data_IF_952980772641
#
_entry.id   IF_952980772641
#
_cell.length_a   1.000
_cell.length_b   1.000
_cell.length_c   1.000
_cell.angle_alpha   90.00
_cell.angle_beta   90.00
_cell.angle_gamma   90.00
#
_symmetry.space_group_name_H-M   'P 1'
#
loop_
_entity.id
_entity.type
_entity.pdbx_description
1 polymer ?
#
# COMPACT_ATOMS: atom_id res chain seq x y z
N UNK A 1 -0.59 -22.23 -22.78
CA UNK A 1 -1.31 -21.60 -23.88
C UNK A 1 -0.42 -22.08 -25.44
N UNK A 2 1.02 -21.39 -25.32
CA UNK A 2 1.93 -22.01 -26.28
C UNK A 2 1.57 -22.91 -26.68
N UNK A 3 2.04 -24.01 -25.88
CA UNK A 3 1.68 -25.22 -26.23
C UNK A 3 0.57 -26.15 -26.57
N UNK A 4 -0.46 -25.54 -26.35
CA UNK A 4 -2.05 -25.81 -26.64
C UNK A 4 -1.93 -25.46 -28.10
N UNK A 5 -1.87 -24.10 -28.98
CA UNK A 5 -1.76 -23.56 -29.99
C UNK A 5 -1.12 -24.34 -31.02
N UNK A 6 0.28 -24.92 -30.36
CA UNK A 6 0.76 -25.77 -30.81
C UNK A 6 0.69 -26.85 -31.66
N UNK A 7 -0.56 -27.80 -30.61
CA UNK A 7 -1.09 -28.39 -30.72
C UNK A 7 -2.11 -28.69 -32.19
N UNK A 8 -2.62 -27.85 -32.09
CA UNK A 8 -3.74 -27.75 -33.04
C UNK A 8 -3.37 -27.21 -34.00
N UNK A 9 -1.95 -27.07 -34.31
CA UNK A 9 -1.26 -26.82 -35.65
C UNK A 9 -1.47 -25.09 -36.08
N UNK A 10 -1.56 -24.14 -34.96
CA UNK A 10 -1.55 -22.79 -34.95
C UNK A 10 0.14 -22.47 -34.72
N UNK A 11 0.28 -20.90 -34.78
CA UNK A 11 1.27 -20.03 -34.93
C UNK A 11 1.60 -20.02 -33.09
N UNK A 12 1.87 -20.61 -32.03
CA UNK A 12 2.60 -20.43 -30.69
C UNK A 12 2.88 -18.69 -30.15
N UNK A 13 4.05 -18.02 -31.16
CA UNK A 13 4.08 -16.73 -31.14
C UNK A 13 3.28 -15.74 -31.11
N UNK A 14 1.50 -16.01 -31.68
CA UNK A 14 0.59 -15.22 -31.88
C UNK A 14 0.04 -15.40 -30.15
N UNK A 15 0.66 -16.18 -29.10
CA UNK A 15 0.09 -16.22 -27.59
C UNK A 15 1.51 -15.02 -27.30
N UNK A 16 1.10 -13.90 -27.30
CA UNK A 16 2.04 -12.88 -26.48
C UNK A 16 1.08 -11.45 -26.46
N UNK A 17 1.76 -11.02 -24.90
CA UNK A 17 1.70 -9.97 -24.63
C UNK A 17 0.96 -8.27 -25.79
N UNK A 18 -0.55 -8.28 -25.94
CA UNK A 18 -0.23 -6.99 -26.82
C UNK A 18 -0.49 -5.51 -26.11
N UNK A 19 -0.39 -6.08 -25.18
CA UNK A 19 -0.15 -4.55 -23.85
C UNK A 19 0.87 -4.56 -23.20
N UNK A 20 1.92 -3.73 -23.18
CA UNK A 20 2.78 -3.70 -21.80
C UNK A 20 2.23 -4.18 -20.83
N UNK A 21 3.42 -5.33 -20.16
CA UNK A 21 3.29 -5.92 -18.77
C UNK A 21 4.79 -5.66 -18.25
N UNK A 22 4.45 -4.98 -17.02
CA UNK A 22 5.76 -5.34 -16.27
C UNK A 22 5.72 -6.02 -14.96
N UNK A 23 6.67 -6.99 -14.60
CA UNK A 23 5.89 -7.57 -13.55
C UNK A 23 7.19 -7.35 -12.16
N UNK A 24 7.07 -7.08 -11.28
CA UNK A 24 7.79 -6.44 -10.21
C UNK A 24 8.35 -7.94 -9.20
N UNK A 25 9.62 -8.41 -9.00
CA UNK A 25 9.71 -9.13 -7.66
C UNK A 25 9.95 -9.05 -6.27
N UNK A 26 8.36 -8.86 -5.90
CA UNK A 26 8.56 -8.16 -4.56
C UNK A 26 8.02 -8.88 -3.08
N UNK A 27 7.42 -10.13 -3.74
CA UNK A 27 6.48 -11.00 -3.00
C UNK A 27 7.49 -12.26 -2.16
N UNK A 28 9.31 -12.53 -3.03
CA UNK A 28 9.92 -13.29 -2.79
C UNK A 28 10.66 -13.40 -1.34
N UNK A 29 11.23 -11.76 -0.74
CA UNK A 29 11.95 -11.95 0.31
C UNK A 29 10.87 -11.88 1.56
N UNK A 30 11.75 -12.48 2.49
CA UNK A 30 11.33 -13.19 4.17
C UNK A 30 12.51 -11.87 4.59
N UNK A 31 11.71 -12.18 6.24
CA UNK A 31 13.15 -11.30 6.93
C UNK A 31 12.80 -12.59 8.10
N UNK A 32 13.85 -12.91 7.38
CA UNK A 32 14.81 -13.76 8.35
C UNK A 32 15.56 -13.46 9.42
N UNK A 33 16.56 -12.47 8.73
CA UNK A 33 17.35 -12.09 9.46
C UNK A 33 16.51 -10.34 9.53
N UNK A 34 16.94 -9.56 11.08
CA UNK A 34 16.86 -8.56 10.91
C UNK A 34 17.15 -7.75 12.37
N UNK A 35 16.85 -6.65 12.59
CA UNK A 35 18.15 -5.92 13.95
C UNK A 35 19.55 -5.55 13.52
N UNK A 36 19.90 -5.73 12.63
CA UNK A 36 21.35 -5.75 11.82
C UNK A 36 21.62 -5.56 10.75
N UNK A 37 23.41 -4.88 10.50
CA UNK A 37 23.10 -3.76 9.15
C UNK A 37 23.41 -5.29 8.02
N UNK A 38 23.81 -6.18 8.41
CA UNK A 38 23.80 -7.55 7.50
C UNK A 38 22.77 -8.31 7.20
N UNK A 39 21.26 -7.87 7.85
CA UNK A 39 20.38 -8.16 7.52
C UNK A 39 19.54 -8.35 5.95
N UNK A 40 19.83 -7.00 5.62
CA UNK A 40 19.57 -7.13 4.26
C UNK A 40 20.04 -7.82 3.14
N UNK A 41 21.77 -8.36 3.17
CA UNK A 41 22.31 -8.96 2.54
C UNK A 41 22.19 -10.68 2.63
N UNK A 42 22.21 -11.01 3.95
CA UNK A 42 21.44 -12.13 4.45
C UNK A 42 20.15 -12.18 3.53
N UNK A 43 18.98 -12.00 3.70
CA UNK A 43 17.64 -12.25 3.63
C UNK A 43 17.41 -12.18 2.40
N UNK A 44 18.36 -11.20 1.28
CA UNK A 44 18.68 -11.24 0.06
C UNK A 44 18.98 -12.51 -0.28
N UNK A 45 20.46 -12.87 -0.10
CA UNK A 45 20.82 -14.49 -0.07
C UNK A 45 20.28 -15.64 0.20
N UNK A 46 19.12 -15.45 1.12
CA UNK A 46 18.36 -16.87 1.13
C UNK A 46 17.03 -16.71 0.14
N UNK A 47 16.95 -15.54 -0.12
CA UNK A 47 15.06 -15.22 -1.56
C UNK A 47 16.21 -15.74 -2.64
N UNK A 48 17.14 -15.38 -2.85
CA UNK A 48 18.11 -16.16 -4.46
C UNK A 48 17.77 -17.93 -3.83
N UNK A 49 18.37 -18.11 -2.43
CA UNK A 49 19.17 -19.24 -2.72
C UNK A 49 17.22 -20.29 -2.74
N UNK A 50 16.27 -19.88 -2.30
CA UNK A 50 15.22 -19.93 -2.56
C UNK A 50 14.00 -20.08 -3.60
N UNK A 51 14.48 -19.07 -4.75
CA UNK A 51 13.45 -18.47 -5.88
C UNK A 51 14.33 -18.56 -6.89
N UNK A 52 15.60 -19.20 -7.06
CA UNK A 52 16.10 -19.83 -8.30
C UNK A 52 15.48 -20.43 -9.65
N UNK A 53 15.14 -21.27 -9.10
CA UNK A 53 13.83 -21.68 -10.15
C UNK A 53 12.70 -20.65 -10.87
N UNK A 54 11.98 -19.87 -9.75
CA UNK A 54 11.14 -19.00 -10.49
C UNK A 54 11.26 -18.24 -11.02
N UNK A 55 12.45 -17.47 -10.42
CA UNK A 55 13.76 -16.42 -11.36
C UNK A 55 14.12 -16.72 -12.81
N UNK A 56 14.47 -18.31 -13.02
CA UNK A 56 14.74 -18.57 -13.98
C UNK A 56 13.72 -18.62 -14.97
N UNK A 57 12.72 -18.69 -14.47
CA UNK A 57 11.37 -19.05 -15.34
C UNK A 57 11.11 -17.93 -15.64
N UNK A 58 11.22 -16.53 -14.89
CA UNK A 58 10.89 -15.03 -15.03
C UNK A 58 11.52 -14.38 -15.60
N UNK A 59 12.90 -14.52 -15.75
CA UNK A 59 13.59 -14.49 -16.83
C UNK A 59 13.89 -15.36 -18.24
N UNK A 60 13.33 -16.31 -18.54
CA UNK A 60 13.10 -17.13 -19.46
C UNK A 60 11.80 -16.43 -20.29
N UNK A 61 10.46 -15.91 -19.13
CA UNK A 61 9.59 -15.13 -19.97
C UNK A 61 9.89 -13.83 -20.21
N UNK A 62 10.68 -12.96 -19.60
CA UNK A 62 11.37 -11.62 -20.11
C UNK A 62 11.77 -11.99 -21.59
N UNK A 63 12.53 -13.35 -21.58
CA UNK A 63 13.32 -13.28 -23.08
C UNK A 63 12.37 -13.83 -24.14
N UNK A 64 10.95 -14.45 -23.85
CA UNK A 64 10.39 -15.17 -24.68
C UNK A 64 9.50 -14.65 -24.67
N UNK A 65 8.64 -13.49 -24.31
CA UNK A 65 7.17 -12.27 -24.91
C UNK A 65 7.80 -10.95 -24.75
N UNK A 66 7.52 -10.79 -25.66
CA UNK A 66 7.52 -9.05 -26.55
C UNK A 66 6.72 -8.05 -25.23
N UNK A 67 7.02 -7.03 -24.95
CA UNK A 67 6.23 -6.67 -24.46
C UNK A 67 6.03 -6.06 -22.61
N UNK A 68 7.17 -7.55 -22.23
CA UNK A 68 6.60 -8.93 -21.23
C UNK A 68 8.24 -7.93 -20.39
N UNK A 69 8.27 -7.12 -19.11
CA UNK A 69 9.47 -6.36 -18.52
C UNK A 69 9.24 -7.36 -17.22
N UNK A 70 10.48 -7.32 -16.55
CA UNK A 70 10.77 -7.64 -15.21
C UNK A 70 11.72 -6.68 -14.77
N UNK A 71 10.91 -6.23 -13.43
CA UNK A 71 11.92 -5.40 -12.44
C UNK A 71 12.21 -6.91 -11.42
N UNK A 72 13.82 -6.78 -11.45
CA UNK A 72 14.78 -7.66 -10.36
C UNK A 72 14.02 -7.35 -8.83
N UNK A 73 14.21 -8.62 -8.12
CA UNK A 73 14.13 -9.01 -6.82
C UNK A 73 14.98 -7.90 -6.38
N UNK A 74 14.95 -7.28 -5.17
CA UNK A 74 15.57 -6.35 -4.52
C UNK A 74 15.36 -4.24 -4.93
N UNK A 75 14.33 -4.02 -5.63
CA UNK A 75 14.12 -2.83 -6.16
C UNK A 75 13.35 -2.26 -5.93
N UNK A 76 12.42 -2.69 -4.71
CA UNK A 76 10.96 -2.28 -4.83
C UNK A 76 10.11 -3.26 -4.36
N UNK A 77 8.78 -2.32 -3.62
CA UNK A 77 7.49 -2.81 -3.78
C UNK A 77 6.94 -2.36 -5.17
N UNK A 78 6.05 -3.29 -5.68
CA UNK A 78 4.93 -3.31 -6.66
C UNK A 78 4.27 -1.73 -7.07
N UNK A 79 3.83 -1.51 -6.03
CA UNK A 79 3.00 -0.12 -6.52
C UNK A 79 3.50 1.24 -5.88
N UNK A 80 4.79 0.76 -5.20
CA UNK A 80 5.78 2.40 -4.86
C UNK A 80 6.44 2.58 -6.82
N UNK A 81 7.27 1.12 -7.11
CA UNK A 81 7.85 1.39 -7.85
C UNK A 81 6.99 1.91 -9.39
N UNK A 82 5.61 1.63 -9.27
CA UNK A 82 4.50 1.59 -10.11
C UNK A 82 4.43 3.40 -9.98
N UNK A 83 4.35 3.64 -8.79
CA UNK A 83 3.82 5.28 -8.88
C UNK A 83 4.64 6.07 -9.20
N UNK A 84 6.25 5.71 -8.74
CA UNK A 84 7.27 6.51 -9.00
C UNK A 84 8.39 6.30 -10.26
N UNK A 85 8.30 5.26 -10.68
CA UNK A 85 8.74 4.81 -12.17
C UNK A 85 7.69 4.15 -12.76
N UNK A 86 6.69 3.72 -13.27
CA UNK A 86 6.48 2.61 -14.27
C UNK A 86 4.93 3.57 -14.59
N UNK A 87 4.10 4.27 -13.95
CA UNK A 87 2.99 4.82 -14.23
C UNK A 87 3.18 6.56 -14.87
N UNK A 88 2.67 6.39 -15.93
CA UNK A 88 2.73 7.22 -16.49
C UNK A 88 1.79 8.71 -16.60
N UNK A 89 0.32 8.44 -16.27
CA UNK A 89 -0.70 9.15 -16.23
C UNK A 89 -1.36 9.47 -18.04
N UNK A 90 -0.18 10.24 -18.53
CA UNK A 90 -0.75 10.09 -20.41
C UNK A 90 0.28 9.20 -20.97
N UNK A 91 -0.38 8.25 -22.04
CA UNK A 91 0.32 7.80 -22.46
C UNK A 91 0.36 8.20 -24.71
N UNK A 92 1.59 7.85 -24.96
CA UNK A 92 1.49 8.33 -26.63
C UNK A 92 1.64 7.12 -27.13
N UNK A 93 0.39 6.67 -27.67
CA UNK A 93 0.36 5.64 -28.90
C UNK A 93 0.86 5.78 -30.60
N UNK A 94 0.44 4.62 -31.23
CA UNK A 94 0.70 5.08 -32.90
C UNK A 94 0.14 6.29 -33.09
N UNK A 95 1.03 7.02 -34.26
CA UNK A 95 0.26 8.15 -34.77
C UNK A 95 0.44 9.11 -33.80
N UNK A 96 0.82 9.17 -32.86
CA UNK A 96 1.02 10.46 -32.21
C UNK A 96 -0.07 10.80 -31.46
N UNK A 97 -0.74 9.79 -31.23
CA UNK A 97 -2.36 10.00 -29.95
C UNK A 97 -2.29 9.76 -28.93
N UNK A 98 -2.13 10.74 -27.81
CA UNK A 98 -2.32 10.69 -26.37
C UNK A 98 -3.31 10.28 -25.60
N UNK A 99 -2.98 9.70 -25.16
CA UNK A 99 -4.76 8.70 -24.21
C UNK A 99 -4.49 8.69 -22.67
N UNK A 100 -5.56 8.45 -21.76
CA UNK A 100 -4.97 8.42 -20.24
C UNK A 100 -4.16 6.81 -19.90
N UNK A 101 -3.60 7.09 -19.35
CA UNK A 101 -2.74 5.74 -18.67
C UNK A 101 -3.99 5.21 -17.66
N UNK A 102 -4.29 3.63 -17.95
CA UNK A 102 -4.96 2.74 -17.35
C UNK A 102 -4.37 1.31 -17.35
N UNK A 103 -4.73 0.78 -15.94
CA UNK A 103 -4.25 -1.13 -15.79
C UNK A 103 -4.89 -1.87 -14.80
N UNK A 104 -4.83 -3.05 -15.40
CA UNK A 104 -5.13 -4.01 -14.42
C UNK A 104 -4.05 -4.63 -13.76
N UNK A 105 -3.91 -4.77 -12.15
CA UNK A 105 -2.57 -5.29 -11.97
C UNK A 105 -3.31 -6.78 -11.30
N UNK A 106 -2.31 -7.80 -10.93
CA UNK A 106 -2.03 -9.02 -10.55
C UNK A 106 -2.01 -9.15 -8.66
N UNK A 107 -2.79 -7.89 -8.38
CA UNK A 107 -2.76 -7.85 -7.05
C UNK A 107 -3.60 -6.39 -6.86
N UNK A 108 -4.09 -6.72 -5.38
CA UNK A 108 -5.55 -6.19 -4.97
C UNK A 108 -5.17 -4.50 -4.53
N UNK A 109 -4.00 -4.21 -4.42
CA UNK A 109 -3.64 -2.78 -3.80
C UNK A 109 -3.04 -2.04 -5.28
N UNK A 110 -3.22 -2.40 -6.22
CA UNK A 110 -3.15 -1.66 -7.66
C UNK A 110 -3.44 -0.10 -7.69
N UNK A 111 -4.62 0.16 -6.97
CA UNK A 111 -5.40 1.05 -6.67
C UNK A 111 -4.54 2.38 -6.23
N UNK A 112 -3.68 1.98 -5.51
CA UNK A 112 -2.81 2.75 -5.23
C UNK A 112 -2.38 3.67 -6.10
N UNK A 113 -2.15 3.50 -7.30
CA UNK A 113 -1.87 4.08 -8.69
C UNK A 113 -2.72 5.46 -8.79
N UNK A 114 -3.71 5.11 -8.66
CA UNK A 114 -4.64 6.21 -8.53
C UNK A 114 -4.78 7.65 -7.86
N UNK A 115 -3.61 7.34 -6.89
CA UNK A 115 -3.50 8.98 -6.35
C UNK A 115 -2.81 9.59 -7.17
N UNK A 116 -2.30 9.10 -8.37
CA UNK A 116 -2.09 10.29 -9.26
C UNK A 116 -3.03 10.03 -10.80
N UNK A 117 -4.02 10.03 -10.80
CA UNK A 117 -5.25 10.18 -11.74
C UNK A 117 -5.47 8.81 -12.78
N UNK A 118 -3.93 7.65 -12.61
CA UNK A 118 -4.18 6.55 -13.04
C UNK A 118 -5.25 5.99 -13.26
N UNK A 119 -5.83 5.38 -13.43
CA UNK A 119 -7.59 4.34 -13.29
C UNK A 119 -6.87 3.11 -12.97
N UNK A 120 -6.80 2.35 -12.13
CA UNK A 120 -6.15 1.07 -12.20
C UNK A 120 -6.92 0.04 -10.81
N UNK A 121 -6.79 -1.07 -10.55
CA UNK A 121 -7.91 -2.14 -9.84
C UNK A 121 -6.87 -3.49 -9.78
N UNK A 122 -7.19 -4.31 -8.79
CA UNK A 122 -6.69 -5.51 -8.99
C UNK A 122 -7.62 -6.23 -9.26
N UNK A 123 -6.98 -7.46 -10.11
CA UNK A 123 -7.58 -8.70 -11.19
C UNK A 123 -7.54 -10.11 -11.07
N UNK A 124 -8.03 -10.92 -11.25
CA UNK A 124 -7.31 -12.71 -11.25
C UNK A 124 -5.88 -12.82 -12.55
N UNK A 125 -5.40 -13.73 -12.01
CA UNK A 125 -4.61 -14.37 -13.33
C UNK A 125 -5.02 -14.51 -14.49
N UNK A 126 -6.21 -15.23 -14.44
CA UNK A 126 -7.22 -15.36 -15.96
C UNK A 126 -7.85 -14.12 -16.35
N UNK A 127 -7.99 -12.92 -15.48
CA UNK A 127 -8.69 -11.77 -16.30
C UNK A 127 -7.51 -11.29 -17.03
N UNK A 128 -6.63 -10.79 -16.51
CA UNK A 128 -5.04 -9.95 -16.65
C UNK A 128 -4.14 -10.81 -17.49
N UNK A 129 -4.76 -12.35 -17.81
CA UNK A 129 -4.19 -13.15 -19.16
C UNK A 129 -4.59 -12.74 -20.54
N UNK A 130 -6.45 -12.38 -20.10
CA UNK A 130 -7.34 -12.44 -21.00
C UNK A 130 -6.61 -10.74 -22.27
N UNK A 131 -7.06 -9.82 -20.79
CA UNK A 131 -6.21 -8.63 -21.13
C UNK A 131 -4.54 -8.41 -21.91
N UNK A 132 -3.87 -9.39 -21.40
CA UNK A 132 -2.47 -9.66 -21.99
C UNK A 132 -2.50 -10.21 -23.50
N UNK A 133 -4.01 -11.10 -23.95
CA UNK A 133 -4.16 -11.18 -24.91
C UNK A 133 -4.94 -10.71 -26.27
N UNK A 134 -5.43 -9.21 -25.26
CA UNK A 134 -6.09 -8.27 -26.25
C UNK A 134 -7.47 -8.28 -26.13
N UNK A 135 -8.02 -9.01 -24.79
CA UNK A 135 -9.35 -9.31 -24.75
C UNK A 135 -9.93 -7.86 -24.28
N UNK A 136 -10.61 -7.08 -24.47
CA UNK A 136 -11.40 -5.63 -23.11
C UNK A 136 -11.30 -6.29 -22.51
N UNK A 137 -11.36 -5.41 -21.35
CA UNK A 137 -12.02 -5.88 -19.95
C UNK A 137 -13.37 -5.75 -19.91
N UNK A 138 -14.13 -6.65 -19.54
CA UNK A 138 -16.07 -6.11 -19.12
C UNK A 138 -15.73 -6.21 -17.36
N UNK A 139 -17.01 -5.16 -17.69
CA UNK A 139 -17.52 -4.76 -16.12
C UNK A 139 -18.93 -4.43 -16.26
N UNK A 140 -19.70 -4.79 -15.21
CA UNK A 140 -20.81 -3.65 -14.92
C UNK A 140 -20.76 -1.91 -15.26
N UNK A 141 -21.12 -1.37 -15.77
CA UNK A 141 -21.08 0.43 -15.66
C UNK A 141 -21.40 0.08 -13.74
N UNK A 142 -20.22 1.18 -13.15
CA UNK A 142 -19.89 1.71 -11.51
C UNK A 142 -20.96 2.12 -11.03
N UNK A 143 -21.52 2.40 -10.19
CA UNK A 143 -21.83 3.87 -9.36
C UNK A 143 -20.76 4.19 -9.08
N UNK A 144 -20.89 5.85 -8.58
CA UNK A 144 -19.44 6.58 -8.81
C UNK A 144 -19.97 7.03 -6.75
N UNK A 145 -19.33 6.93 -6.25
CA UNK A 145 -19.31 7.58 -4.76
C UNK A 145 -18.33 8.76 -4.55
N UNK A 146 -18.89 10.04 -4.58
CA UNK A 146 -18.03 10.76 -4.25
C UNK A 146 -17.89 10.88 -3.13
N UNK A 147 -16.27 11.43 -2.24
CA UNK A 147 -15.68 11.42 -1.05
C UNK A 147 -15.99 13.27 -1.27
N UNK A 148 -16.14 13.53 -0.49
CA UNK A 148 -16.19 15.02 -0.46
C UNK A 148 -15.25 15.54 0.46
N UNK A 149 -14.06 16.07 0.58
CA UNK A 149 -12.84 16.32 1.11
C UNK A 149 -12.63 18.08 1.61
N UNK A 150 -12.81 18.06 3.17
CA UNK A 150 -13.01 19.54 3.40
C UNK A 150 -11.82 20.17 4.46
N UNK A 151 -11.59 21.03 5.02
CA UNK A 151 -11.07 21.69 6.23
C UNK A 151 -9.27 20.80 5.78
N UNK A 152 -8.51 20.82 6.68
CA UNK A 152 -7.37 20.37 6.69
C UNK A 152 -6.48 19.50 7.48
N UNK A 153 -6.14 18.58 7.36
CA UNK A 153 -5.20 17.69 8.72
C UNK A 153 -4.38 18.39 9.66
N UNK A 154 -5.03 18.10 10.93
CA UNK A 154 -4.35 18.86 12.00
C UNK A 154 -2.86 18.91 12.13
N UNK A 155 -2.00 19.61 12.86
CA UNK A 155 -0.21 19.35 12.69
C UNK A 155 -0.31 17.45 13.52
N UNK A 156 0.84 16.67 13.27
CA UNK A 156 0.61 15.69 13.97
C UNK A 156 -0.43 14.42 12.93
N UNK A 157 -1.00 15.04 12.67
CA UNK A 157 -1.94 13.60 11.95
C UNK A 157 -1.36 13.22 10.77
N UNK A 158 -1.50 11.81 10.17
CA UNK A 158 -0.73 11.23 9.41
C UNK A 158 -1.50 11.07 8.33
N UNK A 159 -1.00 10.17 7.33
CA UNK A 159 -1.53 9.70 5.51
C UNK A 159 -2.62 8.35 6.57
N UNK A 160 -1.57 7.61 7.16
CA UNK A 160 -2.09 6.42 7.36
C UNK A 160 -3.17 6.27 9.02
N UNK A 161 -3.17 7.64 9.77
CA UNK A 161 -4.48 7.94 10.59
C UNK A 161 -5.53 7.99 9.29
N UNK A 162 -5.69 9.05 8.00
CA UNK A 162 -7.17 9.32 7.28
C UNK A 162 -7.27 8.11 6.60
N UNK A 163 -6.22 7.63 5.91
CA UNK A 163 -6.67 6.23 5.33
C UNK A 163 -7.78 5.51 6.40
N UNK A 164 -7.25 4.80 7.36
CA UNK A 164 -7.69 3.91 8.09
C UNK A 164 -9.37 5.08 8.83
N UNK A 165 -9.32 6.35 8.68
CA UNK A 165 -10.93 7.14 9.42
C UNK A 165 -11.61 6.81 7.51
N UNK A 166 -11.10 7.06 6.57
CA UNK A 166 -11.52 7.18 5.23
C UNK A 166 -12.46 5.33 5.51
N UNK A 167 -11.24 4.32 6.01
CA UNK A 167 -11.79 3.15 5.57
C UNK A 167 -12.77 2.36 6.69
N UNK A 168 -12.77 2.78 7.46
CA UNK A 168 -13.87 2.88 8.60
C UNK A 168 -15.23 3.74 8.19
N UNK A 169 -15.32 4.67 7.23
CA UNK A 169 -15.96 5.49 7.23
C UNK A 169 -16.97 5.19 5.59
N UNK A 170 -15.80 4.58 4.58
CA UNK A 170 -16.53 4.18 3.33
C UNK A 170 -17.05 2.60 3.96
N UNK A 171 -17.09 1.57 4.46
CA UNK A 171 -17.11 0.18 5.00
C UNK A 171 -18.76 0.74 5.54
N UNK A 172 -18.73 1.81 6.66
CA UNK A 172 -20.16 1.91 6.66
C UNK A 172 -20.99 2.15 5.60
N UNK A 173 -20.40 2.97 4.67
CA UNK A 173 -21.11 3.27 3.18
C UNK A 173 -21.57 2.22 2.31
N UNK A 174 -21.00 1.18 2.22
CA UNK A 174 -21.62 0.08 1.75
C UNK A 174 -21.01 -0.01 -0.22
N UNK A 175 -19.48 0.44 0.13
CA UNK A 175 -19.27 1.09 -1.39
C UNK A 175 -18.25 -0.40 -2.09
N UNK A 176 -18.79 -1.56 -2.10
CA UNK A 176 -18.33 -2.74 -2.35
C UNK A 176 -18.94 -2.60 -4.01
N UNK A 177 -18.33 -3.00 -4.56
CA UNK A 177 -17.93 -3.41 -6.03
C UNK A 177 -18.18 -1.24 -7.06
N UNK A 178 -18.48 -0.58 -5.75
CA UNK A 178 -18.38 0.66 -6.73
C UNK A 178 -17.23 1.42 -6.79
N UNK A 179 -17.33 2.24 -7.51
CA UNK A 179 -15.81 3.24 -7.76
C UNK A 179 -15.92 4.60 -6.52
N UNK A 180 -14.78 4.64 -5.72
CA UNK A 180 -14.75 5.65 -5.14
C UNK A 180 -13.79 6.87 -5.86
N UNK A 181 -14.55 8.34 -5.81
CA UNK A 181 -13.76 9.29 -6.63
C UNK A 181 -13.67 10.39 -5.81
N UNK A 182 -12.47 10.89 -4.81
CA UNK A 182 -12.27 12.01 -4.03
C UNK A 182 -12.22 13.69 -4.92
N UNK A 183 -12.74 14.41 -4.11
CA UNK A 183 -12.61 16.00 -4.51
C UNK A 183 -13.19 16.60 -2.92
N UNK A 184 -13.26 17.61 -4.01
CA UNK A 184 -13.20 18.68 -2.46
C UNK A 184 -12.11 19.52 -2.29
N UNK A 185 -12.18 20.80 -1.78
CA UNK A 185 -11.28 21.58 -1.16
C UNK A 185 -10.17 21.04 -0.65
N UNK A 186 -10.57 20.16 -0.19
CA UNK A 186 -9.04 19.83 0.96
C UNK A 186 -8.44 18.50 0.13
N UNK A 187 -8.32 17.97 -1.01
CA UNK A 187 -7.80 17.50 -1.61
C UNK A 187 -6.13 18.40 -2.38
N UNK A 188 -6.51 19.85 -2.19
CA UNK A 188 -5.31 20.65 -2.80
C UNK A 188 -4.25 20.35 -1.11
N UNK A 189 -4.79 20.52 0.01
CA UNK A 189 -3.78 19.87 0.65
C UNK A 189 -2.85 18.56 0.76
N UNK A 190 -3.34 17.44 0.47
CA UNK A 190 -3.13 16.33 0.31
C UNK A 190 -2.03 16.34 -0.48
N UNK A 191 -0.74 15.48 -0.28
CA UNK A 191 0.30 15.30 -0.88
C UNK A 191 0.01 14.22 -1.79
N UNK A 192 1.03 13.74 -3.01
CA UNK A 192 0.70 12.80 -3.75
C UNK A 192 0.85 11.48 -2.92
N UNK A 193 2.02 11.10 -2.43
CA UNK A 193 1.87 10.52 -1.45
C UNK A 193 0.90 9.62 -0.59
N UNK A 194 -0.17 11.21 0.02
CA UNK A 194 -1.16 10.61 0.93
C UNK A 194 -1.88 10.52 0.28
N UNK A 195 -2.67 11.00 -0.80
CA UNK A 195 -3.44 10.32 -1.83
C UNK A 195 -3.53 8.76 -2.35
N UNK A 196 -1.95 8.55 -2.95
CA UNK A 196 -1.75 7.15 -2.91
C UNK A 196 -1.93 6.55 -1.62
N UNK A 197 -1.68 6.59 0.11
CA UNK A 197 -1.92 6.09 1.00
C UNK A 197 -3.21 5.90 0.89
N UNK A 198 -3.87 7.23 0.20
CA UNK A 198 -5.47 6.60 0.64
C UNK A 198 -6.08 5.73 -0.36
N UNK A 199 -5.92 5.55 -1.84
CA UNK A 199 -5.97 4.93 -2.64
C UNK A 199 -5.78 3.70 -2.51
N UNK A 200 -4.53 3.33 -1.65
CA UNK A 200 -4.05 1.79 -1.84
C UNK A 200 -4.94 0.80 -1.10
N UNK A 201 -5.53 1.42 -0.08
CA UNK A 201 -6.66 0.74 1.01
C UNK A 201 -7.80 0.86 0.49
N UNK A 202 -8.22 1.03 -1.26
CA UNK A 202 -9.44 0.55 -1.60
C UNK A 202 -9.88 -0.14 -1.57
N UNK A 203 -9.04 -1.90 -1.58
CA UNK A 203 -9.53 -3.01 -1.22
C UNK A 203 -10.42 -3.47 0.20
N UNK A 204 -9.59 -2.21 0.61
CA UNK A 204 -9.71 -2.70 2.59
C UNK A 204 -11.47 -1.93 2.59
N UNK A 205 -11.49 -1.30 1.98
CA UNK A 205 -13.03 -0.99 1.99
C UNK A 205 -14.25 -1.65 0.96
N UNK A 206 -13.88 -2.01 0.28
CA UNK A 206 -14.48 -2.82 -0.86
C UNK A 206 -14.58 -2.55 -2.18
N UNK A 207 -14.37 -1.33 -2.59
CA UNK A 207 -14.74 -0.74 -3.93
C UNK A 207 -13.35 -1.18 -4.65
N UNK A 208 -14.04 -0.80 -5.69
CA UNK A 208 -13.15 -1.48 -7.09
C UNK A 208 -11.92 -0.30 -7.66
N UNK A 209 -12.36 0.77 -7.13
CA UNK A 209 -11.26 2.16 -7.88
C UNK A 209 -11.81 2.96 -6.85
N UNK A 210 -10.52 3.84 -6.02
CA UNK A 210 -10.42 5.10 -5.19
C UNK A 210 -9.74 6.37 -5.49
N UNK A 211 -9.77 7.00 -6.88
CA UNK A 211 -9.72 8.25 -7.58
C UNK A 211 -9.49 9.26 -7.47
N UNK A 212 -8.18 9.67 -7.44
CA UNK A 212 -8.11 11.40 -7.58
C UNK A 212 -7.50 12.05 -8.68
N UNK A 213 -8.53 13.40 -8.97
CA UNK A 213 -8.25 13.71 -10.08
C UNK A 213 -7.13 14.34 -10.17
N UNK A 214 -6.74 14.56 -11.78
CA UNK A 214 -5.35 14.92 -12.09
C UNK A 214 -5.06 16.52 -12.20
N UNK A 215 -4.17 16.77 -11.17
CA UNK A 215 -4.18 18.51 -10.95
C UNK A 215 -2.98 18.67 -10.75
N UNK A 216 -2.48 20.18 -10.02
CA UNK A 216 -1.50 20.65 -10.04
C UNK A 216 -0.31 20.04 -9.35
N UNK A 217 -0.90 19.25 -8.01
CA UNK A 217 0.17 18.04 -7.38
C UNK A 217 0.52 16.92 -7.74
N UNK A 218 -0.51 16.35 -8.91
CA UNK A 218 -0.04 15.28 -9.80
C UNK A 218 1.46 15.68 -10.69
N UNK A 219 1.11 17.26 -11.35
CA UNK A 219 2.12 17.51 -12.58
C UNK A 219 3.22 17.64 -11.41
N UNK A 220 3.43 18.31 -10.18
CA UNK A 220 4.67 18.49 -9.24
C UNK A 220 5.37 17.60 -9.17
N UNK A 221 4.54 16.31 -8.86
CA UNK A 221 5.19 14.97 -8.35
C UNK A 221 5.88 14.22 -9.52
N UNK A 222 5.23 14.41 -10.87
CA UNK A 222 5.86 13.93 -11.38
C UNK A 222 7.43 14.25 -12.55
N UNK A 223 7.13 15.69 -12.01
CA UNK A 223 8.48 16.34 -11.97
C UNK A 223 9.83 16.34 -11.01
N UNK A 224 9.16 16.22 -9.82
CA UNK A 224 9.73 15.93 -8.73
C UNK A 224 10.57 14.22 -8.50
N UNK A 225 10.16 13.62 -9.48
CA UNK A 225 10.23 12.09 -10.37
C UNK A 225 10.92 12.01 -11.48
N UNK A 226 11.28 13.02 -11.89
CA UNK A 226 12.12 13.03 -12.88
C UNK A 226 11.64 12.83 -14.44
N UNK A 227 10.40 12.88 -14.01
CA UNK A 227 9.38 12.56 -15.12
C UNK A 227 8.62 14.00 -16.29
N UNK A 228 9.93 15.32 -16.41
CA UNK A 228 9.12 16.66 -16.92
C UNK A 228 8.48 16.31 -17.98
N UNK A 229 8.86 15.62 -19.09
CA UNK A 229 8.32 15.36 -20.39
C UNK A 229 7.27 15.02 -20.34
N UNK A 230 6.63 13.58 -19.21
CA UNK A 230 5.47 13.14 -19.31
C UNK A 230 4.65 14.15 -18.29
N UNK A 231 5.22 15.11 -17.14
CA UNK A 231 4.49 16.03 -16.96
C UNK A 231 3.57 17.21 -17.54
N UNK A 232 4.71 17.66 -18.90
CA UNK A 232 4.30 18.57 -19.42
C UNK A 232 3.46 18.23 -20.66
N UNK A 233 3.45 16.73 -21.17
CA UNK A 233 2.04 15.77 -21.90
C UNK A 233 0.94 15.61 -21.04
N UNK A 234 1.25 15.59 -19.68
CA UNK A 234 -0.18 15.20 -18.79
C UNK A 234 -0.64 16.56 -18.52
N UNK A 235 -0.34 17.85 -18.37
CA UNK A 235 -0.60 18.81 -18.37
C UNK A 235 -1.37 19.53 -19.57
N UNK A 236 -0.58 19.17 -20.70
CA UNK A 236 -1.36 19.81 -21.86
C UNK A 236 -2.61 18.90 -22.76
N UNK A 237 -2.09 17.62 -22.11
CA UNK A 237 -3.87 16.81 -22.86
C UNK A 237 -4.61 16.50 -21.69
N UNK A 238 -4.56 16.94 -20.32
CA UNK A 238 -5.46 16.98 -19.64
C UNK A 238 -6.65 18.16 -19.90
N UNK A 239 -5.72 19.53 -19.56
CA UNK A 239 -6.49 20.54 -19.90
C UNK A 239 -7.49 20.81 -21.19
N UNK A 240 -6.98 19.77 -22.20
CA UNK A 240 -7.03 20.21 -23.89
C UNK A 240 -8.64 18.96 -23.36
N UNK A 241 -8.50 17.99 -22.83
CA UNK A 241 -9.47 17.01 -22.73
C UNK A 241 -10.45 17.28 -21.82
N UNK A 242 -10.66 18.53 -20.77
CA UNK A 242 -11.30 18.49 -19.58
C UNK A 242 -11.01 17.61 -18.51
N UNK A 243 -9.99 17.01 -18.56
CA UNK A 243 -9.78 16.02 -17.06
C UNK A 243 -8.92 16.53 -16.16
N UNK A 244 -8.40 17.56 -16.22
CA UNK A 244 -7.67 18.61 -15.38
C UNK A 244 -8.98 19.57 -14.39
N UNK A 245 -8.96 18.97 -13.01
CA UNK A 245 -9.84 19.74 -12.18
C UNK A 245 -9.75 19.09 -11.09
N UNK A 246 -9.51 19.85 -9.72
CA UNK A 246 -9.53 19.34 -8.63
C UNK A 246 -11.03 20.01 -7.91
N UNK A 247 -12.11 20.83 -8.74
CA UNK A 247 -12.98 21.00 -7.94
C UNK A 247 -14.56 20.56 -8.47
N UNK A 248 -14.77 19.37 -8.93
CA UNK A 248 -15.56 18.51 -9.55
C UNK A 248 -17.23 18.57 -9.14
N UNK A 249 -17.36 20.34 -9.02
CA UNK A 249 -18.68 21.09 -8.92
C UNK A 249 -19.32 21.04 -10.03
N UNK A 250 -19.23 19.77 -10.90
CA UNK A 250 -20.37 19.86 -12.13
C UNK A 250 -20.29 17.85 -12.31
N UNK A 251 -19.66 17.49 -11.24
CA UNK A 251 -19.83 15.66 -11.68
C UNK A 251 -21.17 15.61 -10.77
N UNK A 252 -22.22 14.63 -11.26
CA UNK A 252 -22.56 14.08 -10.62
C UNK A 252 -22.74 12.62 -10.21
N UNK A 253 -22.70 12.47 -9.03
CA UNK A 253 -22.15 11.21 -8.20
C UNK A 253 -23.83 10.27 -7.62
N UNK A 254 -23.57 9.17 -8.05
CA UNK A 254 -24.28 8.25 -7.01
C UNK A 254 -24.60 8.21 -5.45
N UNK A 255 -23.52 8.83 -4.92
CA UNK A 255 -24.15 8.88 -3.47
C UNK A 255 -22.39 10.02 -3.33
N UNK A 256 -23.03 10.97 -2.20
CA UNK A 256 -22.02 11.49 -2.12
C UNK A 256 -21.58 11.22 -0.51
N UNK A 257 -20.32 11.31 0.01
CA UNK A 257 -19.76 11.03 1.42
C UNK A 257 -18.67 12.53 2.05
N UNK A 258 -19.23 12.79 2.93
CA UNK A 258 -18.23 13.98 3.12
C UNK A 258 -17.21 13.59 4.51
N UNK A 259 -15.94 14.32 4.28
CA UNK A 259 -15.29 14.14 5.77
C UNK A 259 -14.19 15.53 6.11
N UNK A 260 -14.64 15.85 6.79
CA UNK A 260 -14.02 16.87 6.83
C UNK A 260 -12.64 16.54 7.27
N UNK A 261 -11.52 16.79 7.11
CA UNK A 261 -9.93 15.96 7.53
C UNK A 261 -9.52 17.14 8.79
N UNK A 262 -10.18 18.19 9.47
CA UNK A 262 -9.93 18.45 10.90
C UNK A 262 -10.57 17.55 11.72
N UNK A 263 -11.26 16.27 11.19
CA UNK A 263 -12.29 15.91 12.29
C UNK A 263 -10.95 14.68 12.54
N UNK A 264 -9.71 14.55 11.76
CA UNK A 264 -9.28 13.43 11.75
C UNK A 264 -8.38 13.38 12.99
N UNK A 265 -8.27 12.09 13.60
CA UNK A 265 -7.76 12.14 14.80
C UNK A 265 -6.53 11.09 14.87
N UNK A 266 -5.18 10.64 15.43
CA UNK A 266 -4.21 9.59 15.72
C UNK A 266 -5.21 8.27 16.21
N UNK A 267 -5.22 7.45 15.13
CA UNK A 267 -5.49 6.15 15.43
C UNK A 267 -4.89 5.28 14.95
N UNK A 268 -5.02 3.85 15.25
CA UNK A 268 -4.64 2.71 14.91
C UNK A 268 -5.97 1.61 14.39
N UNK A 269 -5.34 0.34 13.97
CA UNK A 269 -6.63 -0.46 13.88
C UNK A 269 -6.33 -1.79 13.77
N UNK A 270 -7.59 -2.30 13.97
CA UNK A 270 -7.08 -4.05 14.86
C UNK A 270 -8.14 -4.49 15.92
N UNK A 271 -7.93 -5.51 16.51
CA UNK A 271 -7.10 -6.25 16.52
C UNK A 271 -7.01 -7.44 15.09
N UNK A 272 -8.02 -7.40 14.35
CA UNK A 272 -8.36 -8.73 13.09
C UNK A 272 -8.44 -7.79 11.90
N UNK A 273 -8.98 -6.50 11.91
CA UNK A 273 -9.68 -5.78 10.58
C UNK A 273 -9.03 -4.42 10.38
N UNK A 274 -8.67 -4.44 9.38
CA UNK A 274 -8.35 -3.05 8.78
C UNK A 274 -9.27 -1.84 9.24
N UNK A 275 -10.86 -2.02 8.83
CA UNK A 275 -11.64 -1.06 9.69
C UNK A 275 -12.12 -1.06 11.13
N UNK A 276 -11.46 -1.81 11.64
CA UNK A 276 -11.40 -1.71 13.35
C UNK A 276 -10.83 -0.41 13.97
N UNK A 277 -10.83 0.83 13.97
CA UNK A 277 -10.38 1.81 14.05
C UNK A 277 -10.28 2.16 15.58
N UNK A 278 -9.28 2.20 15.83
CA UNK A 278 -9.02 2.67 17.51
C UNK A 278 -8.35 3.75 17.64
N UNK A 279 -9.13 4.74 18.75
CA UNK A 279 -8.31 6.16 18.63
C UNK A 279 -7.18 5.87 19.73
N UNK A 280 -6.13 5.95 18.98
CA UNK A 280 -4.80 6.18 19.45
C UNK A 280 -4.52 6.40 21.44
N UNK A 281 -5.61 7.03 21.70
CA UNK A 281 -5.72 7.69 22.98
C UNK A 281 -6.31 6.43 24.01
N UNK A 282 -7.50 6.02 22.90
CA UNK A 282 -8.05 4.60 23.50
C UNK A 282 -7.47 3.06 23.47
N UNK A 283 -6.19 3.45 22.87
CA UNK A 283 -5.82 1.59 22.99
C UNK A 283 -5.43 0.77 23.78
N UNK A 284 -4.75 1.53 24.92
CA UNK A 284 -4.85 0.91 26.36
C UNK A 284 -6.36 0.08 26.65
N UNK A 285 -7.40 1.45 26.71
CA UNK A 285 -8.89 0.60 26.91
C UNK A 285 -9.37 -0.49 26.19
N UNK A 286 -9.19 -0.46 25.06
CA UNK A 286 -9.41 -1.17 23.91
C UNK A 286 -8.88 -3.09 24.12
N UNK A 287 -7.44 -2.63 24.17
CA UNK A 287 -6.94 -3.84 24.49
C UNK A 287 -7.65 -4.79 25.97
N UNK A 288 -7.46 -3.80 26.53
CA UNK A 288 -8.17 -4.29 28.22
C UNK A 288 -9.72 -4.69 27.81
N UNK A 289 -10.59 -4.50 27.14
CA UNK A 289 -11.86 -4.87 26.91
C UNK A 289 -11.56 -6.36 25.87
N UNK A 290 -10.46 -5.80 24.81
CA UNK A 290 -10.62 -7.62 24.32
C UNK A 290 -9.76 -8.39 25.15
N UNK A 291 -9.31 -8.33 26.07
CA UNK A 291 -8.74 -9.39 26.98
C UNK A 291 -9.80 -9.75 27.93
N UNK A 292 -10.97 -9.08 27.85
CA UNK A 292 -11.94 -9.25 29.28
C UNK A 292 -12.92 -10.22 28.39
N UNK A 293 -13.22 -9.67 26.98
CA UNK A 293 -13.94 -10.55 26.32
C UNK A 293 -14.04 -11.84 25.86
N UNK A 294 -14.78 -12.38 26.50
CA UNK A 294 -15.02 -14.22 25.79
C UNK A 294 -14.98 -14.63 24.17
N UNK A 295 -14.48 -15.24 23.90
CA UNK A 295 -14.74 -15.99 22.13
C UNK A 295 -16.17 -16.65 22.53
N UNK A 296 -16.94 -15.70 21.54
CA UNK A 296 -18.29 -16.47 21.24
C UNK A 296 -17.89 -17.82 20.56
N UNK A 297 -19.23 -18.92 20.64
CA UNK A 297 -19.26 -19.64 20.06
C UNK A 297 -18.74 -19.86 18.30
N UNK A 298 -17.75 -20.74 18.29
CA UNK A 298 -17.55 -20.64 16.44
C UNK A 298 -18.44 -21.44 15.95
N UNK A 299 -19.52 -20.09 14.59
CA UNK A 299 -20.31 -20.59 13.89
C UNK A 299 -19.87 -21.33 12.84
N UNK A 300 -19.62 -22.77 12.80
CA UNK A 300 -19.29 -23.18 11.79
C UNK A 300 -20.17 -22.85 10.66
N UNK A 301 -19.48 -22.02 9.03
CA UNK A 301 -20.39 -22.49 8.11
C UNK A 301 -21.16 -21.42 7.30
N UNK A 302 -20.81 -20.60 7.89
CA UNK A 302 -20.69 -18.99 6.85
C UNK A 302 -19.52 -18.08 7.69
N UNK A 303 -18.79 -17.19 6.56
CA UNK A 303 -17.92 -16.50 7.12
C UNK A 303 -18.43 -15.61 8.21
N UNK A 304 -18.09 -15.94 9.67
CA UNK A 304 -18.28 -15.37 10.85
C UNK A 304 -17.62 -14.19 10.80
N UNK A 305 -17.32 -13.35 10.98
CA UNK A 305 -16.69 -11.56 10.86
C UNK A 305 -16.25 -11.40 12.65
N UNK A 306 -14.87 -11.26 12.86
CA UNK A 306 -14.25 -11.25 13.94
C UNK A 306 -15.17 -10.44 15.01
N UNK A 307 -15.91 -9.37 14.45
CA UNK A 307 -17.05 -8.70 15.34
C UNK A 307 -17.47 -9.47 16.21
N UNK A 308 -18.03 -10.67 15.21
CA UNK A 308 -19.40 -10.92 15.70
C UNK A 308 -18.53 -12.75 16.52
N UNK A 309 -17.25 -12.93 16.30
CA UNK A 309 -16.34 -13.58 17.67
C UNK A 309 -16.18 -12.49 18.76
N UNK A 310 -16.20 -11.49 18.70
CA UNK A 310 -15.63 -10.06 19.95
C UNK A 310 -16.89 -8.88 20.23
N UNK A 311 -17.77 -10.01 19.55
CA UNK A 311 -19.28 -9.31 20.39
C UNK A 311 -20.29 -9.98 21.66
N UNK A 312 -18.68 -10.69 22.26
CA UNK A 312 -19.24 -11.01 23.59
C UNK A 312 -19.79 -10.27 24.53
N UNK A 313 -20.16 -10.26 25.84
CA UNK A 313 -20.43 -9.83 27.24
C UNK A 313 -18.92 -9.44 27.18
N UNK A 314 -18.80 -8.23 27.71
CA UNK A 314 -17.19 -8.06 29.10
C UNK A 314 -17.61 -8.69 29.91
N UNK A 315 -16.71 -9.77 30.03
CA UNK A 315 -16.58 -10.97 30.88
C UNK A 315 -16.19 -10.68 32.09
N UNK A 316 -15.37 -11.52 33.30
CA UNK A 316 -14.78 -10.95 34.43
C UNK A 316 -13.59 -10.14 34.21
N UNK A 317 -13.08 -9.21 34.95
CA UNK A 317 -11.82 -8.97 34.73
C UNK A 317 -10.10 -9.58 34.26
N UNK A 318 -10.36 -10.37 33.18
CA UNK A 318 -8.76 -11.34 33.50
C UNK A 318 -7.46 -10.52 34.00
N UNK A 319 -7.01 -10.77 34.74
CA UNK A 319 -5.61 -10.98 35.58
C UNK A 319 -5.34 -10.96 33.86
N UNK A 320 -4.19 -9.88 33.53
CA UNK A 320 -2.82 -9.70 32.63
C UNK A 320 -1.67 -10.73 33.09
N UNK A 321 -1.17 -11.50 32.59
CA UNK A 321 0.14 -12.47 32.24
C UNK A 321 1.03 -11.78 31.73
N UNK A 322 1.79 -11.96 33.06
CA UNK A 322 3.26 -11.79 32.62
C UNK A 322 3.81 -12.70 33.45
N UNK A 323 5.04 -12.75 32.38
CA UNK A 323 5.94 -14.33 32.74
C UNK A 323 7.72 -13.29 32.43
N UNK A 324 8.51 -14.02 33.42
CA UNK A 324 10.35 -13.57 33.35
C UNK A 324 10.69 -14.13 31.69
N UNK A 325 11.27 -13.17 31.24
CA UNK A 325 11.84 -13.94 29.75
C UNK A 325 13.35 -13.51 29.84
N UNK A 326 14.26 -14.28 29.50
CA UNK A 326 15.55 -14.31 29.70
C UNK A 326 16.14 -13.73 27.91
N UNK A 327 16.81 -13.37 27.76
CA UNK A 327 17.16 -13.45 26.20
C UNK A 327 18.65 -13.13 26.20
N UNK A 328 19.94 -13.91 26.49
CA UNK A 328 21.07 -13.69 26.69
C UNK A 328 21.41 -13.11 28.10
N UNK A 329 22.23 -11.93 28.09
CA UNK A 329 22.01 -11.57 29.54
C UNK A 329 21.23 -10.90 29.94
N UNK A 330 19.74 -10.02 29.46
CA UNK A 330 19.18 -9.72 29.37
C UNK A 330 17.56 -9.59 30.37
N UNK A 331 16.84 -9.35 31.15
CA UNK A 331 15.89 -10.08 31.90
C UNK A 331 14.75 -8.93 31.61
N UNK A 332 13.69 -9.53 31.17
CA UNK A 332 12.51 -8.83 30.62
C UNK A 332 11.20 -9.49 31.36
N UNK A 333 10.08 -8.82 31.47
CA UNK A 333 8.75 -8.81 32.03
C UNK A 333 8.05 -8.68 30.19
N UNK A 334 7.48 -10.60 30.02
CA UNK A 334 6.93 -10.62 28.79
C UNK A 334 5.31 -11.15 29.07
N UNK A 335 4.50 -10.53 28.48
CA UNK A 335 2.91 -10.70 29.00
C UNK A 335 2.16 -10.73 27.67
N UNK A 336 0.69 -10.46 28.44
CA UNK A 336 -0.36 -9.60 27.69
C UNK A 336 -0.39 -8.57 26.89
N UNK A 337 0.08 -7.95 25.90
CA UNK A 337 0.06 -6.43 25.11
C UNK A 337 1.21 -6.19 24.49
N UNK A 338 2.79 -6.56 25.25
CA UNK A 338 3.90 -6.64 24.70
C UNK A 338 3.89 -7.23 23.27
N UNK A 339 4.39 -5.82 23.19
CA UNK A 339 4.90 -6.01 21.56
C UNK A 339 5.71 -6.97 21.34
N UNK A 340 5.71 -7.81 20.13
CA UNK A 340 7.07 -8.72 20.18
C UNK A 340 7.60 -8.77 18.08
N UNK A 341 6.90 -7.55 17.82
CA UNK A 341 7.08 -7.57 16.29
C UNK A 341 6.58 -6.06 16.03
N UNK A 342 7.92 -4.85 15.76
CA UNK A 342 7.43 -3.46 15.05
C UNK A 342 8.29 -3.60 13.47
N UNK A 343 7.38 -3.37 12.71
CA UNK A 343 7.48 -3.27 11.18
C UNK A 343 7.14 -2.27 10.57
N UNK A 344 7.99 -1.58 10.38
CA UNK A 344 8.25 -0.47 9.01
C UNK A 344 7.82 -1.13 7.80
N UNK A 345 7.13 -1.00 7.05
CA UNK A 345 6.29 -1.88 5.99
C UNK A 345 5.73 -1.35 5.27
N UNK A 346 5.38 -1.87 3.74
CA UNK A 346 3.86 -2.12 3.31
C UNK A 346 4.43 -0.92 1.73
N UNK A 347 4.08 -0.81 1.42
CA UNK A 347 3.90 0.51 -0.25
C UNK A 347 2.91 1.78 0.68
N UNK A 348 1.86 0.98 1.31
CA UNK A 348 1.26 1.94 2.34
C UNK A 348 1.30 2.92 2.49
N UNK A 349 2.44 3.07 3.68
CA UNK A 349 3.48 3.63 3.94
C UNK A 349 4.98 3.93 3.60
N UNK A 350 5.32 3.37 3.39
CA UNK A 350 7.06 3.35 2.85
C UNK A 350 7.25 4.55 1.51
N UNK A 351 6.02 4.22 0.91
CA UNK A 351 5.65 5.63 -0.11
C UNK A 351 5.94 6.92 0.33
N UNK A 352 5.50 7.20 1.41
CA UNK A 352 5.39 8.70 1.74
C UNK A 352 6.45 9.39 2.88
N UNK A 353 7.38 9.92 2.19
CA UNK A 353 8.29 10.42 2.67
C UNK A 353 7.71 11.34 4.12
N UNK A 354 6.65 11.75 4.23
CA UNK A 354 6.10 12.34 5.59
C UNK A 354 6.00 11.57 6.79
N UNK A 355 5.49 10.34 6.62
CA UNK A 355 5.62 9.70 7.87
C UNK A 355 7.03 9.15 8.20
N UNK A 356 7.81 9.07 7.05
CA UNK A 356 9.23 8.15 7.27
C UNK A 356 9.68 9.15 7.73
N UNK A 357 9.85 10.35 7.11
CA UNK A 357 10.83 11.57 8.34
C UNK A 357 10.39 11.87 9.31
N UNK A 358 9.06 11.58 9.85
CA UNK A 358 8.60 11.97 10.96
C UNK A 358 9.04 10.99 11.89
N UNK A 359 8.94 9.61 11.23
CA UNK A 359 8.95 8.26 12.24
C UNK A 359 10.82 8.51 12.32
N UNK A 360 11.45 8.80 11.77
CA UNK A 360 13.17 9.55 11.83
C UNK A 360 13.42 10.41 12.60
N UNK A 361 12.66 11.59 12.63
CA UNK A 361 12.54 12.71 13.21
C UNK A 361 12.25 11.83 15.59
N UNK A 362 11.06 11.19 15.06
CA UNK A 362 10.85 10.48 16.51
C UNK A 362 12.23 9.51 16.93
N UNK A 363 12.52 8.42 16.08
CA UNK A 363 13.66 7.53 16.50
C UNK A 363 15.12 8.59 16.77
N UNK A 364 15.74 9.23 16.14
CA UNK A 364 16.48 10.73 16.46
C UNK A 364 15.64 11.26 18.34
N UNK A 365 15.21 11.68 18.34
CA UNK A 365 14.78 12.39 19.72
C UNK A 365 14.28 10.81 20.66
N UNK A 366 14.20 10.21 20.18
CA UNK A 366 14.17 8.61 21.65
C UNK A 366 15.57 8.33 21.73
N UNK A 367 16.45 8.31 21.03
CA UNK A 367 18.29 7.71 21.25
C UNK A 367 18.45 9.09 21.94
N UNK A 368 18.08 10.46 21.14
CA UNK A 368 18.82 11.66 22.53
C UNK A 368 18.29 11.60 23.67
N UNK A 369 17.40 10.95 24.06
CA UNK A 369 16.81 11.34 25.21
C UNK A 369 17.29 9.83 26.35
N UNK A 370 18.24 9.06 25.64
CA UNK A 370 18.44 7.63 26.18
C UNK A 370 17.52 6.24 26.12
N UNK A 371 16.44 6.80 24.99
CA UNK A 371 15.55 5.90 24.99
C UNK A 371 15.97 4.30 24.27
N UNK A 372 15.79 3.11 24.26
CA UNK A 372 16.05 1.68 23.63
C UNK A 372 14.50 1.05 23.67
N UNK A 373 14.82 -0.40 22.12
CA UNK A 373 14.04 -1.29 22.45
C UNK A 373 14.39 -2.21 22.93
N UNK A 374 13.37 -2.82 23.90
CA UNK A 374 13.47 -3.94 24.48
C UNK A 374 13.71 -5.01 22.98
N UNK A 375 15.39 -5.70 23.84
CA UNK A 375 15.90 -6.85 22.37
C UNK A 375 15.42 -7.96 22.32
N UNK A 376 13.81 -8.51 22.68
CA UNK A 376 13.45 -9.10 22.53
C UNK A 376 12.65 -8.88 21.49
N UNK A 377 12.10 -7.50 21.00
CA UNK A 377 11.26 -6.92 20.34
C UNK A 377 11.64 -7.26 18.69
N UNK A 378 11.20 -7.74 17.63
CA UNK A 378 11.83 -8.45 16.28
C UNK A 378 11.42 -6.77 15.84
N UNK A 379 12.51 -6.21 15.44
CA UNK A 379 12.10 -4.75 14.52
C UNK A 379 12.49 -5.05 13.00
N UNK A 380 12.01 -4.60 12.35
CA UNK A 380 12.74 -4.17 10.95
C UNK A 380 12.09 -3.27 9.80
N UNK A 381 12.55 -2.97 8.92
CA UNK A 381 12.50 -1.66 8.39
C UNK A 381 12.50 -2.10 6.79
N UNK A 382 11.80 -2.34 6.20
CA UNK A 382 11.19 -2.61 4.35
C UNK A 382 10.66 -1.62 3.76
N UNK A 383 11.65 -0.73 2.83
CA UNK A 383 10.99 0.31 2.10
C UNK A 383 10.76 -0.30 0.61
N UNK A 384 9.72 0.27 0.45
CA UNK A 384 9.16 0.07 -0.78
C UNK A 384 9.89 0.36 -2.10
N UNK A 385 11.29 1.32 -1.91
CA UNK A 385 11.67 1.60 -3.28
C UNK A 385 13.61 2.14 -2.25
N UNK A 386 14.23 2.47 -3.09
CA UNK A 386 15.93 2.88 -2.72
C UNK A 386 15.58 3.98 -2.73
N UNK A 387 14.85 4.98 -2.86
CA UNK A 387 14.54 6.62 -3.28
C UNK A 387 14.72 6.72 -1.14
N UNK A 388 14.24 5.49 -0.57
CA UNK A 388 13.51 5.91 0.94
C UNK A 388 15.09 6.19 1.50
N UNK A 389 16.00 4.65 1.09
CA UNK A 389 17.62 5.22 1.70
C UNK A 389 17.71 6.13 1.69
N UNK A 390 17.93 6.63 0.31
CA UNK A 390 18.91 7.65 0.42
C UNK A 390 18.03 8.92 0.33
N UNK A 391 16.83 9.64 1.27
CA UNK A 391 16.82 10.60 1.66
C UNK A 391 16.65 10.51 2.84
N UNK A 392 16.97 9.62 3.60
CA UNK A 392 16.85 9.03 4.97
C UNK A 392 18.13 9.08 5.37
N UNK A 393 19.15 8.82 4.28
CA UNK A 393 20.65 9.00 4.68
C UNK A 393 21.24 10.74 4.64
N UNK A 394 20.39 11.20 3.49
CA UNK A 394 21.05 12.76 3.01
C UNK A 394 20.26 13.87 4.26
N UNK A 395 18.93 13.49 4.79
CA UNK A 395 18.62 14.25 6.19
C UNK A 395 19.17 13.43 7.12
N UNK A 396 20.16 12.68 7.23
CA UNK A 396 21.29 12.17 8.65
C UNK A 396 20.02 11.68 9.56
N UNK A 397 18.68 10.65 9.01
CA UNK A 397 17.94 10.45 10.07
C UNK A 397 18.17 8.57 10.15
N UNK A 398 18.55 8.03 9.01
CA UNK A 398 18.98 6.90 9.02
C UNK A 398 19.21 5.97 10.42
N UNK A 399 21.07 6.28 10.77
CA UNK A 399 21.35 5.77 12.01
C UNK A 399 20.62 5.93 13.37
N UNK A 400 19.48 6.66 13.32
CA UNK A 400 18.93 6.49 14.90
C UNK A 400 18.05 5.65 14.42
N UNK A 401 17.30 5.11 13.00
CA UNK A 401 16.29 3.89 12.79
C UNK A 401 17.21 2.81 13.47
N UNK A 402 18.43 2.83 12.54
CA UNK A 402 19.64 1.70 13.14
C UNK A 402 19.66 1.35 14.73
N UNK A 403 19.81 2.60 15.13
CA UNK A 403 20.02 2.44 16.64
C UNK A 403 18.95 1.72 17.88
N UNK A 404 17.40 2.05 16.97
CA UNK A 404 16.58 1.39 17.84
C UNK A 404 16.53 -0.04 16.57
N UNK A 405 16.99 -0.59 16.65
CA UNK A 405 17.02 -2.26 15.37
C UNK A 405 16.23 -1.62 14.16
N UNK A 406 15.76 -0.09 13.59
CA UNK A 406 14.84 -0.71 12.36
C UNK A 406 16.07 -0.70 11.24
N UNK A 407 17.05 -1.30 11.02
CA UNK A 407 17.55 -1.66 10.19
C UNK A 407 17.09 -2.32 8.71
N UNK A 408 17.54 -1.32 7.81
CA UNK A 408 16.84 -1.88 6.18
C UNK A 408 17.10 -3.28 6.49
N UNK A 409 15.82 -4.35 5.99
CA UNK A 409 16.24 -5.60 5.87
C UNK A 409 15.76 -6.16 4.96
N UNK A 410 15.03 -5.30 3.96
CA UNK A 410 15.05 -5.43 2.50
C UNK A 410 13.70 -4.65 1.68
N UNK A 411 14.16 -4.62 0.45
CA UNK A 411 13.00 -3.91 -0.19
C UNK A 411 12.51 -4.65 -1.07
N UNK A 412 11.02 -4.89 -0.83
CA UNK A 412 10.12 -6.11 -0.71
C UNK A 412 8.90 -5.65 0.08
N UNK A 413 7.76 -6.76 0.26
CA UNK A 413 6.48 -6.66 0.84
C UNK A 413 6.53 -7.26 2.17
N UNK A 414 7.62 -8.15 2.65
CA UNK A 414 7.91 -8.56 3.73
C UNK A 414 6.72 -8.66 4.65
N UNK A 415 6.85 -8.40 5.83
CA UNK A 415 5.79 -8.78 6.82
C UNK A 415 4.25 -7.84 6.78
N UNK A 416 4.32 -7.39 5.44
CA UNK A 416 3.16 -6.84 5.01
C UNK A 416 2.39 -7.84 4.36
N UNK A 417 2.40 -9.32 3.85
CA UNK A 417 2.17 -10.45 3.49
C UNK A 417 2.61 -11.49 4.46
#
# INVERSE_FOLDING_TARGET
MRDAVAREGGDPEKVNPSVPVELVVDHSVAIDFSGTSNSITQNVDKEYGRNHERYSLLKWAQKSFTNFNVVPPNSGICHQVNLEYLGRVVLTGQKSIAYPDTLVGLDSHTPMINGIGVMGWGVGGIEAEAVMLGQPYYMSIPEVVGVRLTGKLSPGITATDLVLTITELLRKHKVVEKFVEYFGPGISHLSIPDRATISNMTPEYGATLGLFPIDEKTIAYLRLTGREDEANLTEAYTKACGLFSPDGKSIEYSQIVELDLGEVRPCLAGPARPQDRIALAASKQSFEDLLNTKPGPAKRGKTSTPSEELSGDIGKKVEKKVLPLKIGREQWEFGDGSLVVAAITSCTNTSNPHVLMGAGLIAKKAVELGLDVPSYVKTSFAPGSKVVENYLRAANLLPFFEALGFHISAFGCTTCI
#
